data_IF_881424282598
#
_entry.id   IF_881424282598
#
_cell.length_a   1.000
_cell.length_b   1.000
_cell.length_c   1.000
_cell.angle_alpha   90.00
_cell.angle_beta   90.00
_cell.angle_gamma   90.00
#
_symmetry.space_group_name_H-M   'P 1'
#
loop_
_entity.id
_entity.type
_entity.pdbx_description
1 polymer ?
#
# COMPACT_ATOMS: atom_id res chain seq x y z
N UNK A 1 44.27 6.33 18.87
CA UNK A 1 43.30 7.71 19.69
C UNK A 1 42.76 7.74 20.14
N UNK A 2 42.64 8.64 21.73
CA UNK A 2 41.71 8.43 22.76
C UNK A 2 39.97 8.79 22.13
N UNK A 3 39.19 7.86 22.76
CA UNK A 3 37.97 8.03 22.46
C UNK A 3 36.85 9.38 22.37
N UNK A 4 37.77 9.82 23.52
CA UNK A 4 37.23 10.97 23.74
C UNK A 4 37.63 12.53 22.91
N UNK A 5 38.88 12.45 22.37
CA UNK A 5 39.14 13.02 21.02
C UNK A 5 38.36 12.84 19.73
N UNK A 6 38.18 11.88 19.65
CA UNK A 6 37.39 11.05 18.17
C UNK A 6 35.70 12.15 18.02
N UNK A 7 35.45 12.03 19.82
CA UNK A 7 33.98 12.03 20.30
C UNK A 7 34.07 13.90 19.78
N UNK A 8 35.27 14.79 20.02
CA UNK A 8 35.12 16.04 20.52
C UNK A 8 35.54 16.59 19.27
N UNK A 9 36.11 15.69 18.27
CA UNK A 9 36.01 15.74 16.79
C UNK A 9 34.69 16.17 16.03
N UNK A 10 34.04 14.65 16.39
CA UNK A 10 32.66 14.80 15.65
C UNK A 10 31.68 15.97 16.27
N UNK A 11 31.66 16.03 17.50
CA UNK A 11 30.78 17.38 18.24
C UNK A 11 31.61 18.83 17.43
N UNK A 12 32.69 18.93 17.28
CA UNK A 12 32.90 20.68 16.22
C UNK A 12 32.63 20.12 14.97
N UNK A 13 32.65 18.80 14.39
CA UNK A 13 32.18 18.86 12.96
C UNK A 13 30.67 19.25 12.84
N UNK A 14 30.01 18.83 13.89
CA UNK A 14 28.46 18.74 13.93
C UNK A 14 28.62 19.51 13.99
N UNK A 15 28.60 20.91 15.36
CA UNK A 15 28.31 22.29 15.22
C UNK A 15 29.14 23.54 14.27
N UNK A 16 29.96 23.07 13.56
CA UNK A 16 30.26 23.84 12.54
C UNK A 16 29.25 23.37 11.18
N UNK A 17 28.93 22.47 10.76
CA UNK A 17 28.15 21.91 9.89
C UNK A 17 26.67 22.56 10.05
N UNK A 18 26.37 22.87 11.29
CA UNK A 18 25.43 23.36 12.02
C UNK A 18 25.39 25.02 11.84
N UNK A 19 26.40 25.12 12.28
CA UNK A 19 26.49 26.61 11.77
C UNK A 19 26.69 27.80 10.26
N UNK A 20 27.51 26.62 9.38
CA UNK A 20 27.45 26.64 8.06
C UNK A 20 25.86 26.33 7.04
N UNK A 21 25.18 25.96 7.79
CA UNK A 21 23.83 25.35 7.42
C UNK A 21 23.53 27.22 6.79
N UNK A 22 23.51 27.85 6.28
CA UNK A 22 22.64 28.76 5.53
C UNK A 22 21.26 28.32 5.53
N UNK A 23 20.48 29.53 6.36
CA UNK A 23 18.41 29.35 6.57
C UNK A 23 17.77 29.22 5.41
N UNK A 24 17.40 28.39 4.88
CA UNK A 24 16.57 28.22 3.48
C UNK A 24 15.93 29.10 3.79
N UNK A 25 15.42 29.91 2.80
CA UNK A 25 14.28 30.86 2.19
C UNK A 25 13.06 30.32 2.70
N UNK A 26 11.82 31.30 3.27
CA UNK A 26 10.91 30.77 4.31
C UNK A 26 10.67 29.40 4.16
N UNK A 27 10.71 28.47 4.30
CA UNK A 27 10.14 26.92 4.57
C UNK A 27 8.84 27.03 6.09
N UNK A 28 7.86 26.74 5.45
CA UNK A 28 6.78 26.12 5.91
C UNK A 28 7.24 25.75 7.74
N UNK A 29 6.55 26.07 8.26
CA UNK A 29 7.12 25.68 9.98
C UNK A 29 6.62 24.37 9.57
N UNK A 30 7.41 23.41 11.24
CA UNK A 30 7.38 22.13 11.49
C UNK A 30 8.16 21.68 12.54
N UNK A 31 7.92 20.78 13.19
CA UNK A 31 8.66 20.04 14.64
C UNK A 31 10.61 20.35 14.46
N UNK A 32 11.30 20.44 15.19
CA UNK A 32 12.29 20.22 15.19
C UNK A 32 12.78 19.00 15.21
N UNK A 33 13.31 18.42 14.29
CA UNK A 33 14.32 17.03 14.06
C UNK A 33 14.67 17.04 14.70
N UNK A 34 15.52 15.80 15.30
CA UNK A 34 16.66 15.36 15.89
C UNK A 34 18.24 15.77 14.75
N UNK A 35 19.52 15.98 15.50
CA UNK A 35 20.33 15.39 14.16
C UNK A 35 20.16 14.19 13.82
N UNK A 36 21.04 14.62 12.54
CA UNK A 36 20.83 13.25 11.66
C UNK A 36 19.71 12.38 11.20
N UNK A 37 18.38 12.17 11.96
CA UNK A 37 17.93 11.25 11.79
C UNK A 37 16.48 12.20 11.46
N UNK A 38 16.11 13.20 11.86
CA UNK A 38 15.23 14.25 11.51
C UNK A 38 14.06 14.05 12.08
N UNK A 39 12.93 13.92 11.44
CA UNK A 39 11.51 13.75 12.05
C UNK A 39 11.18 12.14 11.78
N UNK A 40 12.24 11.49 11.44
CA UNK A 40 11.87 9.85 11.65
C UNK A 40 10.94 8.93 12.37
N UNK A 41 11.39 9.22 13.47
CA UNK A 41 10.92 8.69 14.81
C UNK A 41 9.41 9.19 15.55
N UNK A 42 9.69 10.82 14.40
CA UNK A 42 8.09 11.08 14.90
C UNK A 42 6.38 10.29 14.40
N UNK A 43 7.42 9.60 12.81
CA UNK A 43 6.52 8.39 11.83
C UNK A 43 6.90 7.24 12.48
N UNK A 44 7.52 7.48 13.58
CA UNK A 44 7.78 5.47 13.74
C UNK A 44 6.90 5.29 14.62
N UNK A 45 5.28 5.24 14.28
CA UNK A 45 4.06 5.14 14.89
C UNK A 45 3.09 4.00 13.74
N UNK A 46 2.17 3.28 14.27
CA UNK A 46 1.07 2.44 13.20
C UNK A 46 0.22 3.20 12.72
N UNK A 47 0.24 4.01 13.31
CA UNK A 47 -0.97 5.28 12.39
C UNK A 47 -0.03 6.49 12.21
N UNK A 48 0.75 6.93 11.20
CA UNK A 48 1.43 7.93 10.87
C UNK A 48 0.74 8.93 10.10
N UNK A 49 -0.12 8.73 9.57
CA UNK A 49 -1.41 9.60 8.87
C UNK A 49 -2.33 10.52 10.47
N UNK A 50 -2.65 10.18 11.43
CA UNK A 50 -2.69 10.34 12.28
C UNK A 50 -2.16 11.26 13.20
N UNK A 51 -1.09 11.08 13.49
CA UNK A 51 0.15 11.84 14.09
C UNK A 51 0.47 13.21 13.16
N UNK A 52 0.45 12.82 11.84
CA UNK A 52 0.65 14.40 11.02
C UNK A 52 -0.79 14.81 11.10
N UNK A 53 -1.84 14.43 11.19
CA UNK A 53 -2.87 15.19 11.30
C UNK A 53 -3.18 15.86 12.82
N UNK A 54 -2.30 15.50 13.80
CA UNK A 54 -1.67 15.86 14.59
C UNK A 54 -1.25 17.74 14.95
N UNK A 55 0.15 17.06 14.42
CA UNK A 55 1.12 18.18 13.76
C UNK A 55 0.42 19.27 13.13
N UNK A 56 -0.49 18.91 11.90
CA UNK A 56 -0.98 20.22 11.32
C UNK A 56 -2.23 21.15 12.37
N UNK A 57 -2.19 20.23 12.87
CA UNK A 57 -3.33 21.61 13.86
C UNK A 57 -2.07 22.18 14.93
N UNK A 58 -0.99 21.55 14.81
CA UNK A 58 -0.10 22.65 15.78
C UNK A 58 0.70 23.48 14.65
N UNK A 59 1.15 23.37 14.01
CA UNK A 59 2.04 23.66 12.93
C UNK A 59 1.63 24.37 11.74
N UNK A 60 0.11 24.18 11.50
CA UNK A 60 -0.45 24.53 10.56
C UNK A 60 -1.06 23.49 9.32
N UNK A 61 -1.25 23.61 8.37
CA UNK A 61 -1.60 23.10 7.43
C UNK A 61 -0.83 22.37 6.19
N UNK A 62 0.50 23.53 6.41
CA UNK A 62 1.60 22.76 5.49
C UNK A 62 2.78 23.43 6.15
N UNK A 63 3.08 22.14 6.35
CA UNK A 63 4.71 22.15 7.66
C UNK A 63 5.66 21.08 6.63
N UNK A 64 6.85 21.66 6.96
CA UNK A 64 8.49 20.68 6.79
C UNK A 64 8.72 19.70 7.58
N UNK A 65 9.19 18.45 7.15
CA UNK A 65 9.29 17.27 8.22
C UNK A 65 10.83 16.95 7.22
N UNK A 66 11.86 16.43 8.39
CA UNK A 66 13.21 15.59 7.29
C UNK A 66 13.02 14.29 7.50
N UNK A 67 12.70 13.91 7.03
CA UNK A 67 12.76 12.01 6.73
C UNK A 67 14.20 11.25 6.67
N UNK A 68 14.85 11.65 7.55
CA UNK A 68 16.10 11.15 7.26
C UNK A 68 17.13 12.62 6.90
N UNK A 69 18.13 12.24 5.72
CA UNK A 69 18.30 13.11 4.75
C UNK A 69 17.41 14.05 3.23
N UNK A 70 16.19 13.63 3.86
CA UNK A 70 15.30 13.92 2.39
C UNK A 70 14.30 14.83 3.09
N UNK A 71 13.97 16.14 2.34
CA UNK A 71 13.22 17.12 2.79
C UNK A 71 11.70 16.48 2.27
N UNK A 72 11.03 16.72 3.43
CA UNK A 72 9.33 16.45 3.15
C UNK A 72 8.51 17.68 3.40
N UNK A 73 7.48 17.74 2.76
CA UNK A 73 6.74 18.98 2.41
C UNK A 73 5.24 18.24 2.81
N UNK A 74 4.65 17.92 4.20
CA UNK A 74 3.60 17.81 4.50
C UNK A 74 2.28 18.45 4.21
N UNK A 75 0.96 18.28 3.39
CA UNK A 75 0.05 19.13 3.02
C UNK A 75 -1.15 18.53 3.80
N UNK A 76 -1.65 19.32 4.76
CA UNK A 76 -2.94 18.58 5.31
C UNK A 76 -4.21 19.76 5.15
N UNK A 77 -4.41 20.25 4.08
CA UNK A 77 -5.61 20.85 3.75
C UNK A 77 -6.08 20.74 2.43
N UNK A 78 -6.97 20.42 1.81
CA UNK A 78 -8.12 20.39 0.83
C UNK A 78 -7.89 21.43 -0.23
N UNK A 79 -7.52 22.45 0.15
CA UNK A 79 -7.20 23.76 -1.07
C UNK A 79 -5.87 23.44 -1.08
N UNK A 80 -4.93 23.06 -0.47
CA UNK A 80 -3.43 23.14 -0.71
C UNK A 80 -2.82 21.77 -1.58
N UNK A 81 -4.02 20.76 -1.27
CA UNK A 81 -3.82 19.59 -2.05
C UNK A 81 -3.92 19.56 -3.32
N UNK A 82 -5.59 20.34 -3.63
CA UNK A 82 -5.85 20.87 -4.81
C UNK A 82 -4.79 21.33 -5.66
N UNK A 83 -3.86 22.88 -5.12
CA UNK A 83 -2.84 23.44 -5.39
C UNK A 83 -2.07 22.53 -6.04
N UNK A 84 -1.76 21.43 -5.63
CA UNK A 84 -0.09 20.37 -5.70
C UNK A 84 -0.81 19.27 -6.72
N UNK A 85 -2.18 18.86 -6.60
CA UNK A 85 -2.37 18.26 -7.62
C UNK A 85 -3.17 18.15 -8.63
N UNK A 86 -3.51 19.59 -8.79
CA UNK A 86 -4.59 19.75 -9.62
C UNK A 86 -3.48 21.22 -11.02
N UNK A 87 -3.51 22.48 -10.03
CA UNK A 87 -2.74 23.60 -10.38
C UNK A 87 -1.09 23.08 -10.41
N UNK A 88 -0.04 22.67 -9.79
CA UNK A 88 1.04 22.55 -9.93
C UNK A 88 1.73 21.20 -10.14
N UNK A 89 0.23 20.45 -10.92
CA UNK A 89 0.38 18.68 -10.78
C UNK A 89 1.55 18.26 -11.88
N UNK A 90 1.95 18.70 -12.70
CA UNK A 90 3.08 18.44 -13.41
C UNK A 90 4.68 18.46 -13.08
N UNK A 91 4.79 19.64 -11.85
CA UNK A 91 5.53 19.95 -10.86
C UNK A 91 6.10 18.64 -9.46
N UNK A 92 4.65 18.06 -9.23
CA UNK A 92 4.38 17.50 -8.22
C UNK A 92 4.29 16.23 -8.55
N UNK A 93 4.41 15.11 -10.15
CA UNK A 93 3.89 14.07 -10.46
C UNK A 93 4.45 13.40 -10.52
N UNK A 94 6.18 13.39 -10.68
CA UNK A 94 6.90 12.61 -9.63
C UNK A 94 6.85 11.61 -8.79
N UNK A 95 7.61 10.31 -8.58
CA UNK A 95 7.66 9.11 -7.98
C UNK A 95 9.25 9.25 -7.24
N UNK A 96 9.10 8.96 -5.78
CA UNK A 96 10.48 9.28 -5.06
C UNK A 96 11.43 7.42 -5.60
N UNK A 97 12.53 7.77 -5.98
CA UNK A 97 13.10 6.44 -6.37
C UNK A 97 13.53 5.77 -4.86
N UNK A 98 12.75 4.78 -3.95
CA UNK A 98 13.03 3.97 -3.18
C UNK A 98 13.48 2.39 -3.78
N UNK A 99 14.12 2.39 -2.95
CA UNK A 99 15.02 0.54 -3.29
C UNK A 99 13.66 -0.82 -3.68
N UNK A 100 12.65 -0.61 -2.36
CA UNK A 100 11.35 -1.76 -2.56
C UNK A 100 10.73 -1.37 -3.80
N UNK A 101 9.96 -0.81 -4.02
CA UNK A 101 9.56 -0.07 -5.28
C UNK A 101 10.17 -0.72 -6.28
N UNK A 102 11.28 0.15 -6.28
CA UNK A 102 11.55 0.24 -7.68
C UNK A 102 12.66 -0.90 -8.48
N UNK A 103 12.68 -2.41 -7.50
CA UNK A 103 13.00 -3.41 -7.62
C UNK A 103 12.00 -4.24 -8.37
N UNK A 104 11.49 -4.19 -6.97
CA UNK A 104 9.71 -4.87 -7.67
C UNK A 104 9.24 -4.92 -8.76
N UNK A 105 9.43 -3.25 -9.22
CA UNK A 105 8.65 -2.92 -10.76
C UNK A 105 9.44 -2.52 -11.50
N UNK A 106 10.55 -3.57 -11.64
CA UNK A 106 11.48 -3.74 -13.24
C UNK A 106 12.29 -2.24 -13.35
N UNK A 107 12.47 -1.85 -12.50
CA UNK A 107 13.13 -0.06 -12.41
C UNK A 107 12.24 0.82 -12.19
N UNK A 108 10.64 0.89 -11.33
CA UNK A 108 10.00 1.64 -11.85
C UNK A 108 9.38 2.13 -13.09
N UNK A 109 9.29 1.09 -13.99
CA UNK A 109 8.73 1.23 -15.52
C UNK A 109 7.24 0.86 -15.22
N UNK A 110 6.64 0.71 -14.03
CA UNK A 110 5.31 0.43 -13.86
C UNK A 110 4.23 1.44 -13.68
N UNK A 111 2.98 1.60 -14.06
CA UNK A 111 2.17 3.02 -13.67
C UNK A 111 2.26 3.28 -12.23
N UNK A 112 2.29 3.30 -11.51
CA UNK A 112 2.05 3.54 -10.55
C UNK A 112 3.43 4.15 -9.48
N UNK A 113 4.74 3.66 -9.48
CA UNK A 113 5.69 4.29 -9.44
C UNK A 113 6.50 4.58 -10.32
N UNK A 114 6.58 4.92 -11.52
CA UNK A 114 7.78 5.29 -12.52
C UNK A 114 7.39 7.13 -12.68
N UNK A 115 8.11 7.32 -12.91
CA UNK A 115 8.19 8.87 -12.90
C UNK A 115 7.63 9.38 -14.08
N UNK A 116 7.43 10.52 -14.06
CA UNK A 116 6.35 11.26 -15.00
C UNK A 116 7.03 11.50 -15.92
N UNK A 117 6.76 10.86 -17.28
CA UNK A 117 7.64 10.99 -19.04
C UNK A 117 6.37 10.00 -20.19
N UNK A 118 7.02 10.30 -21.22
CA UNK A 118 6.21 9.78 -22.45
C UNK A 118 6.25 8.29 -22.45
N UNK A 119 6.88 7.66 -21.89
CA UNK A 119 6.69 6.13 -21.61
C UNK A 119 5.86 6.13 -20.75
N UNK A 120 5.39 6.51 -19.76
CA UNK A 120 4.60 6.24 -18.09
C UNK A 120 3.24 7.21 -19.20
N UNK A 121 2.54 7.96 -19.81
CA UNK A 121 1.55 8.14 -20.61
C UNK A 121 1.04 7.51 -21.32
N UNK A 122 2.27 6.62 -22.18
CA UNK A 122 1.65 5.41 -23.42
C UNK A 122 1.24 4.61 -22.18
N UNK A 123 2.02 4.12 -21.48
CA UNK A 123 1.48 2.96 -20.49
C UNK A 123 0.45 3.06 -19.71
N UNK A 124 -0.01 4.28 -19.20
CA UNK A 124 -1.26 4.47 -18.47
C UNK A 124 -2.45 4.02 -19.72
N UNK A 125 -2.17 4.90 -20.78
CA UNK A 125 -2.90 5.17 -21.82
C UNK A 125 -3.62 3.70 -22.41
N UNK A 126 -2.32 2.80 -22.69
CA UNK A 126 -2.95 1.13 -22.81
C UNK A 126 -3.59 0.67 -21.50
N UNK A 127 -3.31 0.98 -20.20
CA UNK A 127 -3.74 0.08 -19.35
C UNK A 127 -5.17 0.75 -19.17
N UNK A 128 -5.82 2.15 -19.12
CA UNK A 128 -7.00 2.56 -19.11
C UNK A 128 -7.76 2.67 -20.55
N UNK A 129 -7.50 2.11 -21.59
CA UNK A 129 -7.92 2.13 -23.33
C UNK A 129 -8.22 0.55 -23.08
N UNK A 130 -7.20 -0.09 -22.88
CA UNK A 130 -7.40 -1.43 -23.20
C UNK A 130 -7.43 -3.00 -22.06
N UNK A 131 -7.42 -2.07 -20.96
CA UNK A 131 -7.29 -3.19 -19.96
C UNK A 131 -8.86 -2.75 -19.09
N UNK A 132 -8.60 -1.34 -18.13
CA UNK A 132 -9.85 -0.63 -18.02
C UNK A 132 -10.96 -0.16 -18.35
N UNK A 133 -11.47 0.13 -19.74
CA UNK A 133 -12.39 -0.30 -20.49
C UNK A 133 -13.41 -0.41 -20.03
N UNK A 134 -14.40 0.05 -19.86
CA UNK A 134 -15.80 -0.17 -19.46
C UNK A 134 -16.02 -1.82 -20.16
N UNK A 135 -15.78 -1.67 -21.56
CA UNK A 135 -16.12 -2.77 -22.53
C UNK A 135 -15.15 -3.94 -21.87
N UNK A 136 -13.92 -4.00 -21.28
CA UNK A 136 -13.74 -4.96 -20.70
C UNK A 136 -13.53 -5.76 -19.39
N UNK A 137 -14.47 -4.33 -18.47
CA UNK A 137 -14.66 -4.45 -17.11
C UNK A 137 -16.23 -5.35 -17.13
N UNK A 138 -16.90 -4.78 -18.20
CA UNK A 138 -18.58 -6.04 -18.38
C UNK A 138 -17.87 -7.49 -18.74
N UNK A 139 -16.76 -7.58 -19.65
CA UNK A 139 -16.48 -8.72 -20.00
C UNK A 139 -16.30 -9.83 -19.31
N UNK A 140 -15.72 -9.62 -18.08
CA UNK A 140 -15.14 -10.14 -17.23
C UNK A 140 -16.75 -10.36 -15.95
N UNK A 141 -17.75 -9.82 -16.63
CA UNK A 141 -18.99 -9.81 -15.06
C UNK A 141 -19.23 -11.20 -14.91
N UNK A 142 -19.48 -12.19 -15.75
CA UNK A 142 -19.95 -13.71 -15.23
C UNK A 142 -18.67 -14.09 -14.74
N UNK A 143 -17.77 -14.32 -14.08
CA UNK A 143 -16.53 -14.64 -13.49
C UNK A 143 -16.93 -13.39 -12.34
N UNK A 144 -17.05 -12.48 -12.11
CA UNK A 144 -17.64 -12.33 -10.78
C UNK A 144 -18.72 -12.29 -10.47
N UNK A 145 -19.96 -12.46 -11.13
CA UNK A 145 -21.26 -12.76 -10.01
C UNK A 145 -20.56 -14.15 -9.95
N UNK A 146 -20.29 -15.27 -10.69
CA UNK A 146 -20.23 -16.58 -10.09
C UNK A 146 -19.39 -16.76 -8.70
N UNK A 147 -18.12 -16.10 -8.58
CA UNK A 147 -17.30 -15.91 -7.16
C UNK A 147 -18.02 -15.27 -6.29
N UNK A 148 -18.73 -14.30 -6.60
CA UNK A 148 -19.71 -13.49 -5.50
C UNK A 148 -21.25 -14.77 -5.04
N UNK A 149 -21.37 -15.70 -5.99
CA UNK A 149 -22.61 -16.33 -5.60
C UNK A 149 -21.98 -17.70 -4.95
N UNK A 150 -20.64 -17.91 -5.28
CA UNK A 150 -19.76 -19.17 -4.64
C UNK A 150 -19.63 -18.57 -2.86
N UNK A 151 -18.98 -17.39 -2.32
CA UNK A 151 -19.13 -16.97 -1.26
C UNK A 151 -20.22 -16.96 -0.59
N UNK A 152 -21.54 -16.05 -1.52
CA UNK A 152 -22.51 -16.32 -0.68
C UNK A 152 -23.16 -17.51 -0.30
N UNK A 153 -22.96 -18.18 -1.42
CA UNK A 153 -23.61 -19.80 -0.57
C UNK A 153 -22.56 -20.54 0.45
N UNK A 154 -21.49 -19.92 0.47
CA UNK A 154 -20.59 -20.72 1.38
C UNK A 154 -21.44 -20.25 2.83
N UNK A 155 -21.24 -19.12 2.68
CA UNK A 155 -22.09 -18.12 3.65
C UNK A 155 -22.77 -18.50 4.36
N UNK A 156 -24.18 -18.77 3.94
CA UNK A 156 -25.44 -19.11 4.06
C UNK A 156 -24.98 -20.58 4.37
N UNK A 157 -24.29 -21.53 4.04
CA UNK A 157 -24.48 -23.26 4.55
C UNK A 157 -24.15 -23.52 5.91
N UNK A 158 -23.40 -22.65 6.51
CA UNK A 158 -22.96 -22.92 8.06
C UNK A 158 -23.73 -21.76 8.55
N UNK A 159 -25.01 -21.78 9.12
CA UNK A 159 -25.70 -20.61 9.96
C UNK A 159 -24.87 -20.33 11.25
N UNK A 160 -24.38 -19.52 11.94
CA UNK A 160 -24.12 -19.14 13.02
C UNK A 160 -22.36 -19.06 13.23
N UNK A 161 -21.85 -19.13 12.17
CA UNK A 161 -20.10 -19.77 12.10
C UNK A 161 -19.69 -17.63 11.88
N UNK A 162 -18.92 -17.74 12.81
CA UNK A 162 -18.15 -16.35 12.78
C UNK A 162 -17.28 -16.04 11.54
N UNK A 163 -17.18 -15.48 10.75
CA UNK A 163 -16.55 -15.41 9.62
C UNK A 163 -15.91 -13.74 9.80
N UNK A 164 -14.32 -13.48 9.59
CA UNK A 164 -13.52 -12.48 8.99
C UNK A 164 -13.89 -12.21 8.01
N UNK A 165 -14.44 -10.52 7.60
CA UNK A 165 -14.56 -10.09 6.10
C UNK A 165 -13.57 -9.51 5.94
N UNK A 166 -12.18 -9.33 6.41
CA UNK A 166 -11.60 -9.14 5.87
C UNK A 166 -10.58 -10.36 5.09
N UNK A 167 -10.62 -11.55 5.43
CA UNK A 167 -9.83 -12.73 5.07
C UNK A 167 -10.85 -13.38 3.41
N UNK A 168 -12.28 -12.96 3.88
CA UNK A 168 -13.39 -13.15 2.76
C UNK A 168 -12.84 -12.43 1.59
N UNK A 169 -12.99 -10.95 1.99
CA UNK A 169 -12.75 -9.79 0.92
C UNK A 169 -11.48 -10.14 0.15
N UNK A 170 -10.30 -10.18 1.34
CA UNK A 170 -8.64 -10.63 0.47
C UNK A 170 -9.32 -11.60 -0.50
N UNK A 171 -9.30 -12.74 -0.08
CA UNK A 171 -9.72 -14.11 -0.54
C UNK A 171 -10.19 -14.01 -2.04
N UNK A 172 -11.61 -13.01 -2.29
CA UNK A 172 -12.18 -13.12 -3.57
C UNK A 172 -11.63 -12.11 -4.16
N UNK A 173 -10.49 -11.02 -3.62
CA UNK A 173 -9.89 -9.77 -4.84
C UNK A 173 -9.07 -10.78 -5.47
N UNK A 174 -8.39 -11.60 -4.99
CA UNK A 174 -7.11 -12.63 -5.25
C UNK A 174 -7.67 -13.64 -5.83
N UNK A 175 -8.70 -14.57 -5.88
CA UNK A 175 -9.11 -15.31 -6.52
C UNK A 175 -9.63 -14.76 -7.84
N UNK A 176 -10.57 -13.75 -8.32
CA UNK A 176 -10.62 -13.21 -8.89
C UNK A 176 -9.65 -12.72 -9.95
N UNK A 177 -8.48 -12.12 -9.46
CA UNK A 177 -7.17 -11.44 -10.21
C UNK A 177 -6.69 -12.95 -10.53
N UNK A 178 -6.73 -13.85 -9.88
CA UNK A 178 -5.99 -15.55 -10.09
C UNK A 178 -6.79 -15.55 -11.33
N UNK A 179 -8.08 -15.48 -11.48
CA UNK A 179 -9.12 -16.39 -12.24
C UNK A 179 -8.92 -15.51 -13.81
N UNK A 180 -8.98 -14.26 -13.58
CA UNK A 180 -8.79 -13.29 -14.90
C UNK A 180 -7.28 -12.87 -15.10
N UNK A 181 -6.29 -12.95 -14.62
CA UNK A 181 -4.79 -12.80 -15.22
C UNK A 181 -4.42 -13.78 -15.28
N UNK A 182 -4.44 -15.35 -15.00
CA UNK A 182 -4.06 -16.67 -14.83
C UNK A 182 -4.92 -17.71 -15.74
N UNK A 183 -6.23 -17.31 -16.11
CA UNK A 183 -7.23 -18.21 -16.42
C UNK A 183 -7.62 -19.51 -15.74
N UNK A 184 -6.92 -19.63 -14.36
CA UNK A 184 -7.14 -20.59 -13.65
C UNK A 184 -7.34 -20.22 -12.88
N UNK A 185 -8.46 -21.29 -11.66
CA UNK A 185 -8.46 -21.50 -10.31
C UNK A 185 -7.59 -21.78 -9.84
N UNK A 186 -7.38 -21.23 -8.46
CA UNK A 186 -7.05 -21.32 -7.13
C UNK A 186 -5.51 -22.07 -6.87
N UNK A 187 -5.22 -23.00 -7.83
CA UNK A 187 -3.98 -23.58 -7.76
C UNK A 187 -2.11 -22.86 -7.04
N UNK A 188 -2.79 -21.60 -7.97
CA UNK A 188 -1.47 -20.61 -7.44
C UNK A 188 -2.02 -19.90 -6.41
N UNK A 189 -3.13 -19.49 -6.11
CA UNK A 189 -3.37 -18.44 -5.15
C UNK A 189 -3.01 -18.35 -4.13
N UNK A 190 -2.66 -19.23 -3.24
CA UNK A 190 -1.94 -19.31 -1.61
C UNK A 190 -0.25 -18.79 -2.11
N UNK A 191 0.30 -19.13 -3.02
CA UNK A 191 1.43 -18.15 -3.46
C UNK A 191 1.57 -17.48 -3.54
N UNK A 192 0.77 -16.62 -4.64
CA UNK A 192 0.46 -15.47 -5.09
C UNK A 192 -0.01 -14.50 -3.72
N UNK A 193 -0.90 -14.94 -2.76
CA UNK A 193 -0.91 -13.98 -1.99
C UNK A 193 -0.06 -13.80 -0.89
N UNK A 194 0.60 -14.81 -0.27
CA UNK A 194 2.19 -14.79 0.26
C UNK A 194 2.69 -13.91 -0.07
N UNK A 195 2.98 -14.15 -1.46
CA UNK A 195 4.41 -13.59 -2.41
C UNK A 195 3.64 -11.90 -2.63
N UNK A 196 3.00 -11.78 -2.21
CA UNK A 196 1.90 -10.26 -2.29
C UNK A 196 2.27 -9.61 -0.86
N UNK A 197 1.74 -10.08 -0.26
CA UNK A 197 2.04 -9.59 1.16
C UNK A 197 3.57 -9.42 1.77
N UNK A 198 4.57 -10.32 1.23
CA UNK A 198 5.96 -10.03 1.34
C UNK A 198 6.27 -8.92 0.28
N UNK A 199 5.77 -9.11 -0.61
CA UNK A 199 6.01 -7.73 -1.84
C UNK A 199 5.28 -6.28 -1.34
N UNK A 200 4.20 -6.27 -0.43
CA UNK A 200 4.16 -5.14 0.17
C UNK A 200 4.72 -4.72 1.41
N UNK A 201 5.37 -5.73 2.12
CA UNK A 201 6.32 -5.52 3.33
C UNK A 201 7.66 -4.63 2.81
N UNK A 202 7.85 -5.02 1.85
CA UNK A 202 9.37 -4.41 1.40
C UNK A 202 9.16 -2.94 0.74
N UNK A 203 7.75 -3.26 0.02
CA UNK A 203 7.45 -1.35 -0.05
C UNK A 203 7.32 -0.57 0.60
N UNK A 204 7.07 -0.84 1.87
CA UNK A 204 6.87 0.12 3.04
C UNK A 204 7.76 1.03 3.55
N UNK A 205 7.64 2.67 3.21
CA UNK A 205 8.49 3.31 3.54
C UNK A 205 9.90 3.62 4.55
N UNK A 206 9.59 2.42 5.54
CA UNK A 206 10.45 1.91 6.39
C UNK A 206 11.26 0.77 6.47
N UNK A 207 11.14 0.26 5.34
CA UNK A 207 11.93 -1.05 4.67
C UNK A 207 13.35 -0.87 4.38
N UNK A 208 13.89 0.01 3.99
CA UNK A 208 15.24 0.10 4.02
C UNK A 208 15.81 1.24 4.56
N UNK A 209 16.96 0.99 5.12
CA UNK A 209 17.63 2.30 5.79
C UNK A 209 18.16 3.02 4.38
N UNK A 210 18.96 2.90 3.67
CA UNK A 210 19.67 3.35 2.25
C UNK A 210 19.05 3.96 2.05
N UNK A 211 17.07 4.36 2.03
CA UNK A 211 16.41 5.45 1.09
C UNK A 211 16.49 6.83 2.03
N UNK A 212 16.46 6.75 3.23
CA UNK A 212 16.90 8.13 4.11
C UNK A 212 18.46 8.27 4.53
N UNK A 213 18.81 7.17 4.59
CA UNK A 213 20.12 7.30 4.80
C UNK A 213 21.28 6.32 3.46
N UNK A 214 21.91 7.19 2.88
CA UNK A 214 22.44 6.43 2.07
C UNK A 214 23.70 5.81 1.76
N UNK A 215 24.19 6.39 2.87
CA UNK A 215 25.56 5.80 3.45
C UNK A 215 25.65 5.06 4.41
N UNK A 216 24.48 4.40 5.04
CA UNK A 216 24.11 3.12 5.74
C UNK A 216 23.76 2.33 4.56
N UNK A 217 23.59 2.52 3.31
CA UNK A 217 23.23 0.87 2.94
C UNK A 217 23.69 -0.25 2.93
N UNK A 218 24.91 -0.21 3.82
CA UNK A 218 25.26 -1.65 4.81
C UNK A 218 24.25 -2.57 5.05
N UNK A 219 23.86 -1.76 5.77
CA UNK A 219 22.54 -2.50 6.98
C UNK A 219 21.49 -2.89 6.14
N UNK A 220 20.96 -2.26 5.14
CA UNK A 220 20.44 -3.05 4.31
C UNK A 220 20.66 -4.88 3.87
N UNK A 221 21.95 -5.08 3.55
CA UNK A 221 22.40 -6.14 3.46
C UNK A 221 22.90 -6.99 4.71
N UNK A 222 23.43 -6.55 5.70
CA UNK A 222 23.67 -6.81 7.24
C UNK A 222 22.04 -7.77 7.37
N UNK A 223 21.62 -7.05 7.27
CA UNK A 223 20.20 -6.90 8.21
C UNK A 223 19.54 -8.02 6.92
N UNK A 224 19.51 -8.34 5.67
CA UNK A 224 19.29 -9.73 5.17
C UNK A 224 18.32 -8.98 4.29
N UNK A 225 18.05 -7.74 4.64
CA UNK A 225 16.43 -7.04 3.27
C UNK A 225 16.76 -7.28 2.19
N UNK A 226 17.96 -6.71 1.73
CA UNK A 226 18.72 -6.84 -0.09
C UNK A 226 18.24 -8.10 -0.38
N UNK A 227 18.62 -9.35 0.27
CA UNK A 227 18.79 -10.89 -0.11
C UNK A 227 16.80 -11.17 -0.34
N UNK A 228 16.17 -10.55 0.86
CA UNK A 228 14.96 -10.81 0.62
C UNK A 228 14.22 -10.14 -0.30
N UNK A 229 14.54 -8.83 -0.78
CA UNK A 229 14.00 -8.33 -1.93
C UNK A 229 14.65 -8.88 -3.29
N UNK A 230 15.45 -9.33 -3.54
CA UNK A 230 15.55 -10.04 -4.51
C UNK A 230 15.05 -11.36 -4.71
N UNK A 231 15.09 -12.16 -3.70
CA UNK A 231 14.10 -13.72 -3.77
C UNK A 231 12.76 -13.34 -3.98
N UNK A 232 12.21 -12.05 -3.11
CA UNK A 232 10.81 -11.57 -3.74
C UNK A 232 10.86 -11.30 -5.32
N UNK A 233 11.50 -10.20 -5.58
CA UNK A 233 11.51 -10.45 -6.89
C UNK A 233 11.73 -10.94 -8.33
N UNK A 234 12.31 -12.11 -7.89
CA UNK A 234 12.85 -13.66 -8.79
C UNK A 234 11.45 -14.32 -8.68
N UNK A 235 10.80 -14.38 -7.47
CA UNK A 235 9.40 -15.02 -7.44
C UNK A 235 8.56 -15.00 -7.97
N UNK A 236 8.14 -13.27 -7.58
CA UNK A 236 7.04 -12.34 -8.87
C UNK A 236 7.71 -12.34 -10.19
N UNK A 237 9.06 -12.44 -10.80
CA UNK A 237 9.18 -12.92 -12.58
C UNK A 237 9.10 -14.03 -12.34
N UNK A 238 9.12 -14.76 -12.09
CA UNK A 238 8.99 -16.51 -12.65
C UNK A 238 7.05 -16.46 -12.67
N UNK A 239 6.38 -15.49 -12.01
CA UNK A 239 5.12 -15.93 -11.90
C UNK A 239 4.56 -14.97 -13.36
N UNK A 240 5.01 -13.44 -13.40
CA UNK A 240 4.56 -12.67 -14.45
C UNK A 240 5.61 -13.67 -15.81
N UNK A 241 6.55 -14.37 -15.93
CA UNK A 241 6.66 -15.10 -17.20
C UNK A 241 6.12 -16.10 -17.17
N UNK A 242 5.63 -17.07 -15.99
CA UNK A 242 4.76 -18.19 -16.22
C UNK A 242 3.26 -17.52 -17.20
N UNK A 243 2.79 -16.28 -16.15
CA UNK A 243 1.58 -15.58 -17.23
C UNK A 243 1.77 -15.14 -18.79
N UNK A 244 3.07 -14.92 -18.71
CA UNK A 244 3.45 -14.26 -20.10
C UNK A 244 3.06 -15.50 -21.14
N UNK A 245 4.00 -16.37 -20.77
CA UNK A 245 3.76 -17.55 -21.64
C UNK A 245 2.61 -18.28 -21.41
N UNK A 246 1.48 -18.62 -20.56
CA UNK A 246 0.12 -18.93 -20.79
C UNK A 246 -0.43 -17.65 -21.60
N UNK A 247 -0.17 -16.84 -21.85
CA UNK A 247 -1.03 -15.70 -22.32
C UNK A 247 -0.53 -15.31 -23.78
N UNK A 248 0.74 -15.72 -24.34
CA UNK A 248 1.01 -15.90 -25.71
C UNK A 248 0.23 -17.35 -26.33
N UNK A 249 -0.68 -17.80 -25.35
CA UNK A 249 -1.61 -18.44 -26.08
C UNK A 249 -2.92 -18.01 -25.92
N UNK A 250 -3.91 -17.79 -26.96
CA UNK A 250 -4.68 -16.44 -27.16
C UNK A 250 -5.84 -16.06 -26.81
N UNK A 251 -5.35 -15.87 -25.04
CA UNK A 251 -6.28 -15.94 -24.12
C UNK A 251 -6.14 -15.13 -22.75
N UNK A 252 -6.07 -13.91 -23.05
CA UNK A 252 -6.75 -13.13 -21.38
C UNK A 252 -5.78 -11.87 -21.05
N UNK A 253 -6.56 -10.93 -20.47
CA UNK A 253 -5.68 -9.82 -20.00
C UNK A 253 -6.35 -9.23 -18.32
N UNK A 254 -5.57 -9.27 -17.27
CA UNK A 254 -5.73 -8.54 -16.26
C UNK A 254 -5.34 -7.73 -15.79
N UNK A 255 -6.31 -6.59 -15.07
CA UNK A 255 -6.09 -5.55 -13.97
C UNK A 255 -6.93 -4.75 -13.36
N UNK A 256 -8.42 -4.98 -14.04
CA UNK A 256 -9.14 -3.77 -14.44
C UNK A 256 -10.32 -4.20 -13.06
N UNK A 257 -10.42 -5.25 -12.30
CA UNK A 257 -11.70 -5.76 -11.72
C UNK A 257 -12.20 -5.74 -10.27
N UNK A 258 -10.85 -5.45 -9.70
CA UNK A 258 -10.48 -5.67 -8.11
C UNK A 258 -11.37 -4.46 -7.77
N UNK A 259 -11.84 -3.18 -8.30
CA UNK A 259 -12.80 -2.12 -7.59
C UNK A 259 -13.87 -2.51 -8.00
N UNK A 260 -14.53 -2.72 -8.96
CA UNK A 260 -15.71 -2.84 -9.61
C UNK A 260 -16.29 -4.54 -8.73
N UNK A 261 -15.67 -5.12 -8.35
CA UNK A 261 -15.98 -6.66 -8.09
C UNK A 261 -16.27 -6.47 -6.29
N UNK A 262 -14.91 -5.52 -5.53
CA UNK A 262 -15.41 -4.98 -4.11
C UNK A 262 -16.83 -4.17 -3.50
N UNK A 263 -17.23 -3.73 -4.69
CA UNK A 263 -18.52 -2.60 -4.47
C UNK A 263 -19.55 -4.26 -4.80
N UNK A 264 -19.68 -4.63 -5.98
CA UNK A 264 -20.50 -5.84 -5.87
C UNK A 264 -21.08 -6.66 -5.16
N UNK A 265 -19.56 -7.06 -5.03
CA UNK A 265 -19.47 -8.14 -3.29
C UNK A 265 -19.89 -7.78 -2.29
N UNK A 266 -19.98 -6.61 -1.47
CA UNK A 266 -20.13 -5.73 -0.59
C UNK A 266 -21.82 -5.46 -0.40
N UNK A 267 -22.64 -5.15 -1.70
CA UNK A 267 -23.66 -4.47 -2.41
C UNK A 267 -23.95 -6.21 -1.99
N UNK A 268 -23.83 -7.07 -2.74
CA UNK A 268 -24.54 -8.61 -2.13
C UNK A 268 -24.49 -9.10 -0.69
N UNK A 269 -23.32 -8.84 -0.16
CA UNK A 269 -23.47 -8.92 1.24
C UNK A 269 -24.00 -8.71 2.02
N UNK A 270 -24.15 -7.23 1.95
CA UNK A 270 -25.07 -6.32 2.84
C UNK A 270 -26.81 -6.35 1.94
N UNK A 271 -27.12 -7.15 0.71
CA UNK A 271 -28.23 -7.57 0.56
C UNK A 271 -28.87 -9.15 1.24
N UNK A 272 -28.17 -9.85 0.82
CA UNK A 272 -28.52 -11.69 1.66
C UNK A 272 -28.53 -11.42 2.94
N UNK A 273 -27.58 -10.63 3.83
CA UNK A 273 -27.22 -10.92 5.16
C UNK A 273 -27.61 -9.53 6.33
N UNK A 274 -28.33 -9.97 6.90
CA UNK A 274 -28.34 -9.18 8.14
C UNK A 274 -27.00 -9.92 9.15
N UNK A 275 -26.32 -8.99 9.48
CA UNK A 275 -24.91 -9.30 10.30
C UNK A 275 -24.84 -8.72 11.40
N UNK A 276 -24.47 -10.00 12.29
CA UNK A 276 -24.38 -9.91 13.68
C UNK A 276 -23.27 -9.81 14.61
N UNK A 277 -23.05 -9.60 15.13
CA UNK A 277 -21.82 -9.50 16.36
C UNK A 277 -21.49 -10.63 16.75
N UNK A 278 -20.39 -11.42 16.99
CA UNK A 278 -20.56 -12.92 17.87
C UNK A 278 -20.97 -12.39 19.20
N UNK A 279 -21.20 -13.51 20.01
CA UNK A 279 -22.07 -13.17 21.71
C UNK A 279 -21.10 -12.69 22.00
N UNK A 280 -21.65 -11.77 23.14
CA UNK A 280 -20.75 -11.18 23.94
C UNK A 280 -19.80 -9.74 23.19
N UNK A 281 -19.84 -9.58 22.22
CA UNK A 281 -18.95 -8.46 21.36
C UNK A 281 -20.30 -7.20 20.71
N UNK A 282 -19.74 -5.85 21.65
CA UNK A 282 -20.75 -4.97 21.22
C UNK A 282 -20.24 -3.94 20.36
N UNK A 283 -20.79 -2.84 19.49
CA UNK A 283 -20.01 -1.84 18.24
C UNK A 283 -19.01 -1.56 19.06
N UNK A 284 -19.07 -1.02 20.62
CA UNK A 284 -17.82 -0.19 21.29
C UNK A 284 -16.82 -1.01 21.12
N UNK A 285 -16.89 -2.22 20.79
CA UNK A 285 -15.71 -3.31 20.73
C UNK A 285 -14.60 -3.47 19.73
N UNK A 286 -15.51 -2.50 18.47
CA UNK A 286 -14.89 -2.38 16.97
C UNK A 286 -13.30 -1.51 17.06
N UNK A 287 -12.60 -2.41 17.09
CA UNK A 287 -11.22 -2.08 16.75
C UNK A 287 -11.15 -1.36 15.35
N UNK A 288 -10.41 0.03 15.64
CA UNK A 288 -10.45 0.46 14.18
C UNK A 288 -8.86 0.98 14.41
N UNK A 289 -8.07 0.16 14.83
CA UNK A 289 -6.49 0.31 14.89
C UNK A 289 -6.25 -0.02 13.78
N UNK A 290 -5.25 -0.14 13.35
CA UNK A 290 -4.57 -0.48 11.48
C UNK A 290 -3.15 -1.08 11.76
N UNK A 291 -2.41 -2.06 11.23
CA UNK A 291 -1.00 -2.36 11.48
C UNK A 291 -0.28 -1.14 9.95
N UNK A 292 0.66 -1.31 10.21
CA UNK A 292 1.81 0.23 9.23
C UNK A 292 1.56 -1.02 8.48
N UNK A 293 1.55 -0.26 6.87
CA UNK A 293 1.93 -0.72 6.01
C UNK A 293 1.29 -0.08 4.34
N UNK A 294 1.71 -0.70 3.40
CA UNK A 294 1.31 0.32 2.35
C UNK A 294 0.01 -0.02 1.96
N UNK A 295 -0.53 -0.92 2.60
CA UNK A 295 -1.88 -0.84 2.58
C UNK A 295 -2.33 -1.45 4.39
N UNK A 296 -3.18 -0.89 4.39
CA UNK A 296 -3.61 -0.90 6.14
C UNK A 296 -4.70 -0.85 6.33
N UNK A 297 -4.43 -2.57 7.10
CA UNK A 297 -5.16 -3.84 7.34
C UNK A 297 -5.40 -3.34 9.05
N UNK A 298 -6.45 -4.02 9.50
CA UNK A 298 -7.07 -3.58 10.63
C UNK A 298 -6.14 -4.70 11.58
N UNK A 299 -6.22 -3.90 12.56
CA UNK A 299 -5.45 -4.68 13.71
C UNK A 299 -6.21 -6.39 14.37
N UNK A 300 -7.14 -5.59 14.65
CA UNK A 300 -8.34 -7.22 14.90
C UNK A 300 -9.26 -7.13 14.00
N UNK A 301 -9.25 -8.18 12.92
CA UNK A 301 -10.20 -8.41 12.10
C UNK A 301 -11.52 -8.28 12.34
N UNK A 302 -12.21 -7.20 11.53
CA UNK A 302 -13.95 -7.38 12.01
C UNK A 302 -14.42 -9.02 11.38
N UNK A 303 -15.02 -9.66 12.88
CA UNK A 303 -15.29 -11.05 12.58
C UNK A 303 -16.87 -10.76 12.87
N UNK A 304 -17.69 -10.88 12.24
CA UNK A 304 -19.24 -10.83 12.45
C UNK A 304 -19.78 -12.66 12.26
N UNK A 305 -21.29 -12.37 12.41
CA UNK A 305 -21.62 -13.39 12.09
C UNK A 305 -23.10 -13.26 10.57
N UNK A 306 -23.24 -14.44 9.85
CA UNK A 306 -24.37 -13.67 8.96
C UNK A 306 -25.31 -14.53 9.32
N UNK A 307 -26.60 -13.82 9.12
CA UNK A 307 -28.10 -14.22 9.71
C UNK A 307 -28.81 -14.20 8.09
N UNK A 308 -29.61 -15.16 7.45
CA UNK A 308 -30.15 -15.22 6.09
C UNK A 308 -31.25 -14.11 6.35
N UNK A 309 -31.46 -12.67 5.48
CA UNK A 309 -32.36 -11.95 5.63
C UNK A 309 -33.57 -12.92 5.34
N UNK A 310 -33.93 -13.96 4.29
CA UNK A 310 -34.83 -14.63 4.01
C UNK A 310 -35.90 -15.59 5.03
N UNK A 311 -34.90 -15.47 6.37
CA UNK A 311 -35.48 -16.37 7.17
C UNK A 311 -36.52 -15.36 8.17
N UNK A 312 -36.54 -14.04 8.08
CA UNK A 312 -37.05 -13.36 9.22
C UNK A 312 -38.48 -13.12 8.69
N UNK A 313 -39.07 -13.35 7.06
CA UNK A 313 -40.56 -13.47 6.71
C UNK A 313 -41.46 -14.29 6.68
N UNK A 314 -41.65 -14.51 7.33
CA UNK A 314 -42.85 -16.03 7.79
C UNK A 314 -43.60 -15.43 8.92
#
# INVERSE_FOLDING_TARGET
MSPIILLLLILRISILFHLLRKKPPQTPPGPRGLPVIGNLLHLATPEPHVHLCKLSRTYGPLMSLNLGSKPTLIVSSPRLAEQVMRTHDLVFCSRPCLQGQHKLFYNGLDVAFAPYGPSWREMRKICVVHLLSNKRVHSFRPVREEEVFRITRDLASDPGRVVNLSEVMLGLTSTLICRIAFGRGSSKRERFDELMIEAQAMQAGFAFVSDYFPWLGWVDRLTGMVARLEKIYRDMDDIVEQLICEHLDPRCPGIAMGLATVELTLANLLHSFDWEFPPGVSKEDIDTQVLPGLTMHKKHPLCLVPINRTQHGA
#
